data_IF_459352688666
#
_entry.id   IF_459352688666
#
_cell.length_a   1.000
_cell.length_b   1.000
_cell.length_c   1.000
_cell.angle_alpha   90.00
_cell.angle_beta   90.00
_cell.angle_gamma   90.00
#
_symmetry.space_group_name_H-M   'P 1'
#
loop_
_entity.id
_entity.type
_entity.pdbx_description
1 polymer ?
#
# COMPACT_ATOMS: atom_id res chain seq x y z
N UNK A 1 61.73 7.89 49.34
CA UNK A 1 60.80 9.13 49.04
C UNK A 1 60.46 8.38 47.67
N UNK A 2 59.46 8.69 46.91
CA UNK A 2 58.99 8.22 45.62
C UNK A 2 59.08 7.55 44.50
N UNK A 3 57.56 6.53 44.51
CA UNK A 3 57.68 5.38 43.48
C UNK A 3 57.96 5.69 41.95
N UNK A 4 58.55 4.93 40.98
CA UNK A 4 58.45 5.38 39.70
C UNK A 4 58.39 3.93 39.35
N UNK A 5 57.08 4.01 38.82
CA UNK A 5 56.26 3.42 38.26
C UNK A 5 56.36 2.98 36.52
N UNK A 6 57.59 2.62 35.78
CA UNK A 6 57.41 2.73 34.23
C UNK A 6 56.17 1.44 33.99
N UNK A 7 55.32 2.92 33.24
CA UNK A 7 54.17 2.01 32.87
C UNK A 7 54.53 2.28 30.81
N UNK A 8 54.52 1.04 30.39
CA UNK A 8 54.05 1.02 28.85
C UNK A 8 53.11 1.97 27.87
N UNK A 9 53.26 2.37 27.24
CA UNK A 9 51.57 2.97 26.79
C UNK A 9 51.31 1.85 26.14
N UNK A 10 50.14 1.38 26.51
CA UNK A 10 48.54 0.96 26.11
C UNK A 10 48.65 0.85 24.29
N UNK A 11 48.42 0.02 23.39
CA UNK A 11 48.49 -0.40 22.24
C UNK A 11 46.61 -0.30 22.12
N UNK A 12 45.73 0.58 22.70
CA UNK A 12 44.20 0.57 22.76
C UNK A 12 43.76 1.84 22.25
N UNK A 13 43.44 2.22 20.59
CA UNK A 13 42.50 3.04 20.06
C UNK A 13 42.33 2.85 18.96
N UNK A 14 42.69 1.92 17.81
CA UNK A 14 41.78 1.51 17.33
C UNK A 14 40.19 0.72 17.38
N UNK A 15 39.06 1.53 17.66
CA UNK A 15 38.03 0.93 17.77
C UNK A 15 36.67 1.60 18.04
N UNK A 16 36.46 2.84 18.04
CA UNK A 16 35.45 3.71 18.31
C UNK A 16 35.22 4.84 16.85
N UNK A 17 34.69 4.68 16.54
CA UNK A 17 34.44 5.84 15.13
C UNK A 17 34.53 5.05 14.16
N UNK A 18 33.70 4.53 13.67
CA UNK A 18 33.24 3.65 12.31
C UNK A 18 31.96 3.85 12.19
N UNK A 19 30.91 5.01 12.33
CA UNK A 19 29.42 5.53 12.22
C UNK A 19 29.67 5.45 10.53
N UNK A 20 29.70 4.33 9.92
CA UNK A 20 28.78 4.65 8.47
C UNK A 20 27.94 5.27 7.89
N UNK A 21 28.01 6.22 8.36
CA UNK A 21 27.06 7.53 7.48
C UNK A 21 27.06 7.34 5.72
N UNK A 22 25.96 6.68 5.10
CA UNK A 22 26.29 6.81 4.09
C UNK A 22 26.57 8.27 3.10
N UNK A 23 27.45 7.90 2.09
CA UNK A 23 27.49 9.23 1.11
C UNK A 23 26.55 10.05 0.70
N UNK A 24 26.61 11.59 0.60
CA UNK A 24 25.51 11.78 -0.10
C UNK A 24 24.88 11.24 -1.56
N UNK A 25 26.61 11.09 -2.24
CA UNK A 25 26.01 10.10 -3.65
C UNK A 25 25.41 9.15 -3.72
N UNK A 26 25.80 8.48 -2.62
CA UNK A 26 25.26 7.17 -2.50
C UNK A 26 23.67 6.95 -1.91
N UNK A 27 23.22 7.88 -1.32
CA UNK A 27 21.91 8.13 -0.72
C UNK A 27 21.23 8.73 -2.12
N UNK A 28 21.85 9.59 -2.92
CA UNK A 28 21.16 10.00 -4.18
C UNK A 28 20.92 9.32 -5.29
N UNK A 29 22.12 8.00 -5.24
CA UNK A 29 22.10 7.08 -6.60
C UNK A 29 21.15 5.92 -5.70
N UNK A 30 21.10 6.00 -4.41
CA UNK A 30 20.52 4.69 -4.07
C UNK A 30 18.39 5.07 -3.89
N UNK A 31 18.51 6.61 -3.85
CA UNK A 31 17.18 6.89 -3.65
C UNK A 31 16.54 7.23 -5.31
N UNK A 32 17.61 7.57 -6.52
CA UNK A 32 16.99 7.11 -7.91
C UNK A 32 16.73 5.76 -8.14
N UNK A 33 17.86 5.03 -7.65
CA UNK A 33 17.40 3.41 -8.41
C UNK A 33 16.26 2.93 -7.10
N UNK A 34 15.78 3.38 -6.17
CA UNK A 34 14.19 3.10 -5.66
C UNK A 34 13.63 3.84 -6.32
N UNK A 35 13.48 5.20 -6.93
CA UNK A 35 12.30 5.83 -7.07
C UNK A 35 11.94 5.14 -8.64
N UNK A 36 13.02 4.19 -9.72
CA UNK A 36 12.83 4.03 -10.92
C UNK A 36 12.34 2.38 -10.74
N UNK A 37 12.82 2.01 -9.54
CA UNK A 37 12.00 0.06 -9.55
C UNK A 37 10.55 0.16 -8.82
N UNK A 38 10.64 1.61 -8.11
CA UNK A 38 9.02 1.52 -7.65
C UNK A 38 8.42 2.53 -8.50
N UNK A 39 8.57 3.32 -9.82
CA UNK A 39 7.89 3.92 -11.15
C UNK A 39 7.73 2.31 -12.03
N UNK A 40 8.60 1.60 -12.03
CA UNK A 40 8.40 0.22 -12.88
C UNK A 40 7.38 -0.83 -12.66
N UNK A 41 7.60 -0.85 -11.12
CA UNK A 41 6.30 -1.60 -10.47
C UNK A 41 5.13 -0.78 -10.87
N UNK A 42 4.87 -0.06 -10.42
CA UNK A 42 3.73 0.99 -10.66
C UNK A 42 3.27 0.55 -12.36
N UNK A 43 4.14 0.99 -13.29
CA UNK A 43 4.00 0.82 -14.78
C UNK A 43 3.08 -0.89 -15.23
N UNK A 44 4.14 -1.51 -14.94
CA UNK A 44 3.71 -2.75 -14.90
C UNK A 44 2.35 -3.19 -14.33
N UNK A 45 2.34 -3.18 -13.20
CA UNK A 45 1.45 -2.96 -12.76
C UNK A 45 -0.34 -2.22 -13.14
N UNK A 46 -0.29 -1.07 -13.55
CA UNK A 46 -1.16 -0.38 -14.09
C UNK A 46 -1.34 -0.93 -15.48
N UNK A 47 -0.10 -1.21 -16.02
CA UNK A 47 -0.48 -1.64 -17.58
C UNK A 47 -1.27 -3.56 -17.24
N UNK A 48 -1.21 -4.52 -16.37
CA UNK A 48 -1.83 -5.43 -16.50
C UNK A 48 -2.96 -5.40 -15.71
N UNK A 49 -3.39 -4.19 -15.43
CA UNK A 49 -4.59 -3.79 -14.80
C UNK A 49 -5.63 -4.01 -16.13
N UNK A 50 -4.95 -2.71 -16.54
CA UNK A 50 -6.14 -1.97 -17.90
C UNK A 50 -6.24 -3.38 -18.79
N UNK A 51 -4.80 -3.86 -18.98
CA UNK A 51 -5.45 -5.42 -20.32
C UNK A 51 -6.75 -6.04 -19.67
N UNK A 52 -7.00 -5.89 -17.70
CA UNK A 52 -8.18 -6.80 -17.59
C UNK A 52 -9.23 -5.88 -17.85
N UNK A 53 -9.41 -4.71 -17.97
CA UNK A 53 -10.81 -4.27 -18.48
C UNK A 53 -11.36 -4.30 -19.90
N UNK A 54 -12.55 -4.32 -19.97
CA UNK A 54 -13.24 -3.91 -21.56
C UNK A 54 -12.40 -2.51 -21.98
N UNK A 55 -12.23 -2.78 -23.40
CA UNK A 55 -11.46 -1.44 -24.04
C UNK A 55 -12.16 -0.65 -23.63
N UNK A 56 -13.58 -0.10 -23.87
CA UNK A 56 -14.10 1.04 -23.80
C UNK A 56 -13.79 1.90 -22.23
N UNK A 57 -13.63 0.85 -20.95
CA UNK A 57 -12.79 1.38 -19.97
C UNK A 57 -11.40 1.76 -19.82
N UNK A 58 -10.69 0.75 -20.67
CA UNK A 58 -9.36 0.69 -20.79
C UNK A 58 -9.01 2.24 -21.52
N UNK A 59 -9.89 2.85 -22.63
CA UNK A 59 -9.76 4.09 -23.49
C UNK A 59 -9.95 5.21 -22.86
N UNK A 60 -11.20 5.43 -22.04
CA UNK A 60 -12.03 6.34 -21.03
C UNK A 60 -10.26 6.14 -19.57
N UNK A 61 -9.91 5.12 -19.14
CA UNK A 61 -8.56 5.95 -18.18
C UNK A 61 -7.27 6.20 -18.43
N UNK A 62 -6.97 5.68 -19.99
CA UNK A 62 -6.03 6.06 -20.54
C UNK A 62 -6.17 7.35 -21.11
N UNK A 63 -7.22 7.76 -21.68
CA UNK A 63 -7.59 9.32 -21.95
C UNK A 63 -7.19 10.14 -20.94
N UNK A 64 -7.82 9.76 -19.52
CA UNK A 64 -8.10 10.49 -18.76
C UNK A 64 -6.69 10.46 -17.57
N UNK A 65 -5.80 9.44 -18.07
CA UNK A 65 -4.79 8.84 -16.90
C UNK A 65 -3.65 10.15 -16.72
N UNK A 66 -3.00 11.07 -16.98
CA UNK A 66 -2.46 12.61 -16.94
C UNK A 66 -3.17 13.14 -15.49
N UNK A 67 -4.52 13.54 -15.78
CA UNK A 67 -5.51 14.84 -15.02
C UNK A 67 -5.87 13.55 -13.79
N UNK A 68 -5.93 12.25 -13.98
CA UNK A 68 -6.69 11.27 -13.15
C UNK A 68 -5.23 11.18 -12.02
N UNK A 69 -3.99 10.44 -12.24
CA UNK A 69 -3.09 10.18 -11.68
C UNK A 69 -2.33 11.44 -10.60
N UNK A 70 -2.58 12.76 -11.11
CA UNK A 70 -1.70 13.75 -10.32
C UNK A 70 -2.69 14.27 -9.37
N UNK A 71 -4.20 14.18 -9.58
CA UNK A 71 -5.46 14.43 -8.90
C UNK A 71 -4.70 12.76 -6.93
N UNK A 72 -4.94 11.53 -7.78
CA UNK A 72 -4.58 10.67 -7.10
C UNK A 72 -3.54 10.16 -6.65
N UNK A 73 -2.44 11.13 -6.71
CA UNK A 73 -1.14 11.55 -6.08
C UNK A 73 -1.20 12.60 -5.03
N UNK A 74 -1.86 13.19 -5.32
CA UNK A 74 -2.40 14.31 -3.81
C UNK A 74 -3.44 14.15 -3.14
N UNK A 75 -4.15 13.02 -3.46
CA UNK A 75 -5.33 11.88 -2.14
C UNK A 75 -4.29 11.17 -1.74
N UNK A 76 -3.70 10.39 -2.29
CA UNK A 76 -2.48 9.58 -1.59
C UNK A 76 -1.28 10.14 -0.36
N UNK A 77 -0.92 11.05 -0.98
CA UNK A 77 0.25 11.78 -0.42
C UNK A 77 -0.29 12.22 0.78
N UNK A 78 -1.68 12.79 1.33
CA UNK A 78 -2.49 13.16 2.67
C UNK A 78 -2.80 11.73 3.20
N UNK A 79 -3.50 11.06 2.51
CA UNK A 79 -3.66 9.60 3.25
C UNK A 79 -2.36 9.14 4.28
N UNK A 80 -1.25 8.88 3.50
CA UNK A 80 0.25 8.25 3.60
C UNK A 80 0.53 8.35 4.99
N UNK A 81 0.75 10.13 5.11
CA UNK A 81 1.14 10.47 6.34
C UNK A 81 0.10 10.10 8.16
N UNK A 82 -1.23 9.93 7.19
CA UNK A 82 -2.14 9.47 8.50
C UNK A 82 -2.50 8.06 8.76
N UNK A 83 -1.72 6.97 7.80
CA UNK A 83 -1.91 5.39 8.32
C UNK A 83 -1.09 4.87 8.37
N UNK A 84 0.13 5.92 8.16
CA UNK A 84 1.82 4.99 8.26
C UNK A 84 1.63 4.21 9.49
N UNK A 85 1.53 4.66 10.66
CA UNK A 85 1.70 4.25 12.00
C UNK A 85 0.97 2.91 12.09
N UNK A 86 -0.24 2.77 11.84
CA UNK A 86 -1.72 1.99 11.71
C UNK A 86 -1.20 0.60 11.20
N UNK A 87 -0.56 0.91 9.77
CA UNK A 87 -0.21 -0.23 9.23
C UNK A 87 0.87 -0.95 9.84
N UNK A 88 2.16 -0.26 10.27
CA UNK A 88 3.33 -0.24 10.85
C UNK A 88 2.71 -1.34 11.96
N UNK A 89 2.18 -1.00 12.62
CA UNK A 89 1.52 -1.89 14.17
C UNK A 89 0.78 -3.03 13.54
N UNK A 90 0.18 -3.22 12.27
CA UNK A 90 -0.77 -4.67 11.93
C UNK A 90 -0.01 -4.97 11.46
N UNK A 91 1.34 -5.14 10.99
CA UNK A 91 2.71 -5.98 10.19
C UNK A 91 3.49 -5.94 11.37
N UNK A 92 3.60 -6.04 12.71
CA UNK A 92 4.28 -6.65 13.42
C UNK A 92 4.67 -8.06 13.14
N UNK A 93 5.82 -8.71 12.72
CA UNK A 93 6.27 -10.00 12.56
C UNK A 93 6.85 -10.14 11.15
N UNK A 94 6.73 -8.87 10.39
CA UNK A 94 6.78 -9.12 8.85
C UNK A 94 8.73 -8.66 8.76
N UNK A 95 9.14 -9.40 7.76
CA UNK A 95 10.46 -9.10 8.06
C UNK A 95 10.46 -7.70 6.75
N UNK A 96 11.60 -6.60 6.97
CA UNK A 96 11.81 -5.73 6.60
C UNK A 96 12.03 -5.72 5.30
N UNK A 97 12.55 -6.26 4.71
CA UNK A 97 12.92 -6.78 3.13
C UNK A 97 11.73 -6.97 2.42
N UNK A 98 10.59 -7.43 3.02
CA UNK A 98 9.71 -8.63 2.39
C UNK A 98 8.67 -7.26 2.17
N UNK A 99 8.41 -6.58 3.46
CA UNK A 99 7.15 -5.55 3.65
C UNK A 99 7.57 -4.27 2.76
N UNK A 100 9.15 -4.17 2.56
CA UNK A 100 9.40 -2.95 1.11
C UNK A 100 9.24 -3.76 0.12
N UNK A 101 9.23 -4.82 -0.34
CA UNK A 101 8.44 -5.39 -1.41
C UNK A 101 6.96 -5.30 -1.60
N UNK A 102 6.43 -5.98 -0.62
CA UNK A 102 4.67 -5.71 -0.39
C UNK A 102 4.46 -4.91 -0.34
N UNK A 103 5.11 -3.47 0.25
CA UNK A 103 4.86 -2.16 0.04
C UNK A 103 4.56 -1.39 -1.68
N UNK A 104 5.56 -1.95 -2.70
CA UNK A 104 5.85 -1.35 -3.66
C UNK A 104 4.09 -1.77 -4.98
N UNK A 105 3.69 -3.29 -4.56
CA UNK A 105 3.23 -3.67 -4.89
C UNK A 105 1.85 -3.29 -4.81
N UNK A 106 1.61 -3.20 -2.96
CA UNK A 106 -0.10 -2.54 -2.45
C UNK A 106 -0.12 -1.22 -2.99
N UNK A 107 1.01 -0.47 -2.92
CA UNK A 107 0.99 1.05 -3.09
C UNK A 107 1.20 1.12 -4.60
N UNK A 108 1.34 0.30 -5.71
CA UNK A 108 1.06 0.60 -6.72
C UNK A 108 -0.59 0.37 -6.86
N UNK A 109 -0.89 -0.61 -6.68
CA UNK A 109 -2.50 -0.66 -6.23
C UNK A 109 -3.33 0.37 -6.06
N UNK A 110 -3.05 0.45 -4.76
CA UNK A 110 -3.71 1.56 -4.21
C UNK A 110 -3.89 2.62 -5.00
N UNK A 111 -2.44 3.49 -5.58
CA UNK A 111 -2.93 4.10 -6.66
C UNK A 111 -3.38 4.05 -7.94
N UNK A 112 -3.29 2.92 -8.32
CA UNK A 112 -4.01 2.19 -9.77
C UNK A 112 -5.53 2.68 -9.37
N UNK A 113 -5.73 2.44 -8.07
CA UNK A 113 -7.43 2.38 -7.63
C UNK A 113 -7.81 3.77 -6.74
N UNK A 114 -6.30 4.52 -7.26
CA UNK A 114 -7.66 5.90 -6.71
C UNK A 114 -7.33 7.16 -8.28
N UNK A 115 -6.58 6.13 -9.24
CA UNK A 115 -6.55 6.77 -10.57
C UNK A 115 -7.98 6.26 -11.38
N UNK A 116 -8.33 5.45 -11.34
CA UNK A 116 -9.93 4.72 -11.19
C UNK A 116 -10.83 5.38 -10.74
N UNK A 117 -10.54 6.20 -9.87
CA UNK A 117 -11.53 6.75 -8.81
C UNK A 117 -11.71 7.71 -9.18
N UNK A 118 -10.68 8.61 -9.84
CA UNK A 118 -10.65 10.31 -10.37
C UNK A 118 -11.08 9.86 -11.34
N UNK A 119 -11.13 8.91 -11.98
CA UNK A 119 -11.34 8.68 -13.84
C UNK A 119 -13.09 9.42 -14.18
N UNK A 120 -13.12 9.60 -15.13
CA UNK A 120 -14.97 10.23 -15.20
C UNK A 120 -15.27 8.93 -15.60
N UNK A 121 -15.65 7.84 -14.97
CA UNK A 121 -16.58 6.92 -15.06
C UNK A 121 -17.63 6.63 -14.03
N UNK A 122 -18.59 7.08 -14.94
CA UNK A 122 -20.13 7.03 -14.00
C UNK A 122 -19.49 5.58 -12.87
N UNK A 123 -20.25 6.06 -11.54
CA UNK A 123 -19.71 5.33 -10.63
C UNK A 123 -20.19 3.85 -10.04
N UNK A 124 -20.64 3.42 -10.87
CA UNK A 124 -21.55 2.05 -11.03
C UNK A 124 -19.62 1.35 -10.66
N UNK A 125 -19.69 0.58 -9.88
CA UNK A 125 -18.83 -0.75 -9.84
C UNK A 125 -17.45 -0.46 -8.61
N UNK A 126 -17.59 -0.68 -7.71
CA UNK A 126 -17.48 -1.65 -6.92
C UNK A 126 -16.69 -3.26 -7.21
N UNK A 127 -17.07 -3.30 -8.23
CA UNK A 127 -16.05 -4.18 -9.47
C UNK A 127 -15.24 -3.81 -10.21
N UNK A 128 -15.17 -2.69 -10.53
CA UNK A 128 -13.42 -1.83 -11.38
C UNK A 128 -12.62 -1.84 -10.68
N UNK A 129 -12.87 -2.02 -9.47
CA UNK A 129 -11.52 -2.37 -8.15
C UNK A 129 -11.13 -3.63 -8.11
N UNK A 130 -12.12 -4.90 -8.54
CA UNK A 130 -11.69 -6.12 -7.99
C UNK A 130 -10.51 -6.81 -9.10
N UNK A 131 -10.53 -6.37 -10.09
CA UNK A 131 -9.17 -6.87 -10.73
C UNK A 131 -7.72 -6.05 -10.03
N UNK A 132 -8.06 -4.85 -9.86
CA UNK A 132 -6.99 -3.98 -9.39
C UNK A 132 -6.34 -4.92 -8.01
N UNK A 133 -7.24 -5.35 -6.92
CA UNK A 133 -7.21 -6.20 -5.65
C UNK A 133 -6.96 -7.67 -5.83
N UNK A 134 -7.69 -8.36 -7.43
CA UNK A 134 -6.88 -9.56 -7.72
C UNK A 134 -5.70 -9.55 -7.77
N UNK A 135 -4.78 -8.15 -8.82
CA UNK A 135 -3.99 -8.49 -9.48
C UNK A 135 -2.91 -8.36 -8.24
N UNK A 136 -3.15 -7.52 -7.37
CA UNK A 136 -2.42 -7.06 -6.06
C UNK A 136 -2.56 -8.65 -5.14
N UNK A 137 -3.25 -9.26 -4.99
CA UNK A 137 -3.25 -10.51 -3.89
C UNK A 137 -2.47 -11.62 -4.89
N UNK A 138 -2.57 -11.52 -6.45
CA UNK A 138 -1.74 -12.73 -7.30
C UNK A 138 -0.02 -12.44 -7.05
N UNK A 139 0.34 -11.11 -7.01
CA UNK A 139 1.62 -10.35 -7.10
C UNK A 139 1.92 -11.12 -5.31
N UNK A 140 1.31 -10.34 -4.50
CA UNK A 140 1.67 -10.65 -2.93
C UNK A 140 1.55 -12.12 -3.08
N UNK A 141 1.21 -13.23 -3.37
CA UNK A 141 1.15 -14.49 -3.21
C UNK A 141 2.35 -15.19 -3.66
N UNK A 142 2.70 -14.48 -5.06
CA UNK A 142 3.80 -14.97 -5.78
C UNK A 142 5.23 -14.58 -4.95
N UNK A 143 4.89 -13.44 -4.48
CA UNK A 143 6.45 -12.91 -3.43
C UNK A 143 6.45 -13.87 -2.46
N UNK A 144 5.62 -14.24 -2.19
CA UNK A 144 5.54 -15.04 -0.69
C UNK A 144 5.68 -16.74 -0.93
N UNK A 145 5.73 -17.12 -2.81
CA UNK A 145 6.72 -18.36 -3.09
C UNK A 145 4.78 -19.43 -2.78
N UNK A 146 4.09 -18.36 -2.85
CA UNK A 146 2.38 -19.04 -2.51
C UNK A 146 2.07 -19.34 -4.01
N UNK A 147 1.06 -20.57 -4.42
CA UNK A 147 0.49 -20.54 -5.84
C UNK A 147 -0.75 -19.54 -6.13
N UNK A 148 -1.17 -19.31 -7.26
CA UNK A 148 -2.59 -18.01 -7.40
C UNK A 148 -3.03 -18.81 -8.35
N UNK A 149 -4.64 -19.22 -8.36
CA UNK A 149 -5.37 -20.01 -9.40
C UNK A 149 -6.20 -19.04 -9.88
N UNK A 150 -6.21 -19.16 -11.08
CA UNK A 150 -7.93 -18.19 -11.78
C UNK A 150 -8.99 -18.35 -10.79
N UNK A 151 -9.20 -19.33 -10.33
CA UNK A 151 -10.42 -20.16 -9.79
C UNK A 151 -10.35 -19.54 -8.03
N UNK A 152 -9.51 -19.57 -7.23
CA UNK A 152 -9.35 -18.51 -6.17
C UNK A 152 -9.39 -17.45 -6.38
N UNK A 153 -9.22 -16.69 -7.19
CA UNK A 153 -9.38 -15.82 -7.67
C UNK A 153 -10.69 -14.97 -7.91
N UNK A 154 -11.18 -15.71 -8.63
CA UNK A 154 -12.83 -15.83 -8.67
C UNK A 154 -13.69 -15.74 -7.71
N UNK A 155 -13.14 -16.86 -6.65
CA UNK A 155 -13.91 -17.07 -5.19
C UNK A 155 -13.72 -15.84 -4.36
N UNK A 156 -12.25 -15.50 -4.44
CA UNK A 156 -12.16 -13.95 -3.57
C UNK A 156 -12.59 -12.65 -4.08
N UNK A 157 -12.43 -12.64 -5.51
CA UNK A 157 -13.60 -11.56 -6.10
C UNK A 157 -14.94 -11.06 -5.45
N UNK A 158 -15.54 -12.14 -4.85
CA UNK A 158 -16.79 -12.45 -4.44
C UNK A 158 -16.58 -11.69 -2.48
N UNK A 159 -16.24 -12.31 -2.79
CA UNK A 159 -15.69 -11.62 -0.81
C UNK A 159 -14.91 -10.62 -1.08
N UNK A 160 -14.07 -9.89 -2.02
CA UNK A 160 -13.46 -8.41 -1.76
C UNK A 160 -15.01 -7.51 -2.52
N UNK A 161 -15.88 -7.65 -2.84
CA UNK A 161 -17.30 -7.02 -3.23
C UNK A 161 -17.72 -7.53 -1.82
N UNK A 162 -18.02 -8.03 -1.23
CA UNK A 162 -18.97 -8.03 -0.01
C UNK A 162 -18.11 -7.11 1.35
N UNK A 163 -16.85 -7.70 1.39
CA UNK A 163 -16.56 -6.82 2.65
C UNK A 163 -15.39 -5.56 2.35
N UNK A 164 -15.31 -4.76 1.35
CA UNK A 164 -14.76 -3.62 0.96
C UNK A 164 -15.71 -2.41 0.29
N UNK A 165 -17.07 -2.83 0.01
CA UNK A 165 -18.00 -1.94 -0.91
C UNK A 165 -19.25 -1.80 -0.60
N UNK A 166 -19.49 -2.38 0.85
CA UNK A 166 -20.92 -2.12 1.48
C UNK A 166 -21.00 -0.04 1.22
N UNK A 167 -22.40 0.40 1.18
CA UNK A 167 -22.20 2.14 1.06
C UNK A 167 -21.54 2.27 2.37
N UNK A 168 -22.26 2.00 3.96
CA UNK A 168 -21.36 2.16 5.22
C UNK A 168 -20.18 2.41 4.95
N UNK A 169 -19.26 1.87 4.64
CA UNK A 169 -17.51 2.87 4.20
C UNK A 169 -17.55 3.44 3.68
N UNK A 170 -18.16 4.07 2.65
CA UNK A 170 -17.68 5.46 1.82
C UNK A 170 -18.51 6.22 2.94
N UNK A 171 -19.49 6.40 3.97
CA UNK A 171 -20.09 7.63 4.59
C UNK A 171 -19.22 7.94 5.57
N UNK A 172 -18.13 6.58 6.06
CA UNK A 172 -16.72 6.66 6.92
C UNK A 172 -16.02 6.94 6.79
N UNK A 173 -15.36 6.36 5.31
CA UNK A 173 -14.18 7.23 4.46
C UNK A 173 -14.41 8.46 4.24
N UNK A 174 -15.06 9.62 3.55
CA UNK A 174 -15.27 10.72 3.65
C UNK A 174 -14.67 11.95 4.65
N UNK A 175 -14.70 11.20 6.21
CA UNK A 175 -14.40 11.40 7.45
C UNK A 175 -12.64 12.03 7.19
N UNK A 176 -11.95 10.91 6.88
CA UNK A 176 -10.88 10.96 6.58
C UNK A 176 -10.47 11.73 5.75
N UNK A 177 -10.69 12.65 4.63
CA UNK A 177 -10.99 13.68 3.87
C UNK A 177 -10.44 15.30 4.97
N UNK A 178 -9.31 15.65 5.41
CA UNK A 178 -9.07 17.04 6.10
C UNK A 178 -10.19 18.01 4.89
N UNK A 179 -11.02 18.51 6.11
CA UNK A 179 -12.51 19.40 5.73
C UNK A 179 -11.56 20.75 5.16
N UNK A 180 -10.58 20.59 4.02
CA UNK A 180 -10.53 22.28 3.92
C UNK A 180 -10.46 22.05 1.94
N UNK A 181 -11.55 23.15 1.86
CA UNK A 181 -12.07 23.37 0.10
C UNK A 181 -13.03 22.62 -0.19
N UNK A 182 -13.41 22.80 -1.27
CA UNK A 182 -14.17 22.36 -2.29
C UNK A 182 -13.12 20.50 -2.72
N UNK A 183 -13.74 19.99 -1.98
CA UNK A 183 -13.73 18.34 -1.71
C UNK A 183 -14.24 17.76 -3.30
N UNK A 184 -13.70 17.67 -4.62
CA UNK A 184 -14.90 17.39 -5.75
C UNK A 184 -14.94 15.67 -5.23
N UNK A 185 -16.08 15.23 -5.73
CA UNK A 185 -16.46 13.78 -5.99
C UNK A 185 -15.69 12.84 -6.03
N UNK A 186 -15.19 13.29 -7.58
CA UNK A 186 -13.41 12.45 -7.73
C UNK A 186 -12.57 12.04 -7.01
N UNK A 187 -12.08 13.02 -5.89
CA UNK A 187 -11.29 12.88 -4.41
C UNK A 187 -11.66 12.27 -3.53
N UNK A 188 -13.05 12.33 -3.34
CA UNK A 188 -13.37 11.33 -2.64
C UNK A 188 -13.36 9.96 -2.77
N UNK A 189 -14.14 9.80 -4.12
CA UNK A 189 -13.48 8.14 -4.95
C UNK A 189 -12.48 7.88 -4.70
N UNK A 190 -11.30 8.54 -5.21
CA UNK A 190 -9.79 8.30 -5.12
C UNK A 190 -9.56 7.64 -3.72
N UNK A 191 -10.21 8.39 -2.42
CA UNK A 191 -9.55 8.17 -1.27
C UNK A 191 -10.21 6.95 -0.75
N UNK A 192 -11.19 6.79 -0.81
CA UNK A 192 -11.97 5.31 -1.18
C UNK A 192 -11.49 4.42 -1.60
N UNK A 193 -11.05 4.67 -2.63
CA UNK A 193 -10.85 3.13 -3.44
C UNK A 193 -9.12 2.83 -3.16
N UNK A 194 -8.22 3.86 -2.66
CA UNK A 194 -7.22 3.79 -2.03
C UNK A 194 -7.14 2.99 -1.02
N UNK A 195 -8.02 3.72 -0.33
CA UNK A 195 -8.36 3.03 1.22
C UNK A 195 -8.05 1.68 1.31
N UNK A 196 -9.21 0.95 0.80
CA UNK A 196 -10.71 0.05 0.50
C UNK A 196 -9.31 -1.32 -0.16
N UNK A 197 -8.49 -0.79 -1.19
CA UNK A 197 -7.68 -1.41 -1.39
C UNK A 197 -5.94 -1.88 -0.66
N UNK A 198 -5.59 -0.66 -0.08
CA UNK A 198 -4.18 -0.79 0.76
C UNK A 198 -4.69 -1.22 2.07
N UNK A 199 -5.85 -1.49 2.82
CA UNK A 199 -6.15 -2.46 3.76
C UNK A 199 -6.65 -3.68 3.46
N UNK A 200 -6.93 -4.04 2.09
CA UNK A 200 -6.87 -4.81 1.48
C UNK A 200 -5.89 -5.95 1.41
N UNK A 201 -4.83 -4.94 0.88
CA UNK A 201 -3.23 -5.40 0.21
C UNK A 201 -2.38 -5.85 1.65
N UNK A 202 -2.73 -4.90 3.06
CA UNK A 202 -1.93 -5.43 3.98
C UNK A 202 -2.43 -6.24 4.95
N UNK A 203 -3.79 -6.77 4.60
CA UNK A 203 -4.50 -7.88 5.13
C UNK A 203 -3.90 -8.87 4.99
N UNK A 204 -4.06 -9.15 3.36
CA UNK A 204 -3.02 -10.37 2.45
C UNK A 204 -1.86 -10.34 2.99
N UNK A 205 -0.97 -9.44 3.06
CA UNK A 205 0.64 -9.22 3.70
C UNK A 205 0.54 -9.66 4.74
N UNK A 206 -0.49 -9.86 5.84
CA UNK A 206 -0.48 -10.58 7.32
C UNK A 206 -0.53 -11.63 6.76
N UNK A 207 -1.59 -12.16 6.25
CA UNK A 207 -2.19 -13.56 6.57
C UNK A 207 -1.12 -14.48 5.58
N UNK A 208 -0.51 -14.12 4.75
CA UNK A 208 0.85 -14.53 4.25
C UNK A 208 2.06 -14.89 4.94
N UNK A 209 2.08 -13.65 5.47
CA UNK A 209 2.99 -13.65 6.37
C UNK A 209 3.36 -14.88 7.47
N UNK A 210 1.50 -15.46 7.73
CA UNK A 210 1.63 -15.74 9.32
C UNK A 210 1.12 -17.16 8.54
N UNK A 211 1.59 -17.50 7.40
CA UNK A 211 1.21 -18.70 6.91
C UNK A 211 -0.14 -18.99 6.36
N UNK A 212 -1.68 -18.22 6.68
CA UNK A 212 -2.80 -18.27 6.60
C UNK A 212 -3.00 -18.36 5.44
N UNK A 213 -3.63 -19.38 5.02
CA UNK A 213 -4.92 -19.77 3.39
C UNK A 213 -6.13 -18.27 3.27
N UNK A 214 -6.03 -17.54 3.04
CA UNK A 214 -6.58 -16.36 2.51
C UNK A 214 -7.52 -17.17 2.09
N UNK A 215 -7.95 -17.96 0.86
CA UNK A 215 -9.27 -18.53 0.82
C UNK A 215 -9.82 -19.91 1.73
N UNK A 216 -9.48 -20.37 2.29
CA UNK A 216 -9.94 -21.56 3.53
C UNK A 216 -10.28 -20.37 4.65
N UNK A 217 -9.86 -19.53 4.62
CA UNK A 217 -9.73 -18.69 6.00
C UNK A 217 -10.85 -17.49 5.86
N UNK A 218 -11.90 -17.47 5.10
CA UNK A 218 -12.69 -16.35 4.71
C UNK A 218 -12.62 -15.39 5.17
N UNK A 219 -13.45 -15.96 7.03
CA UNK A 219 -13.54 -15.03 8.23
C UNK A 219 -12.97 -14.42 9.03
N UNK A 220 -11.57 -15.35 8.82
CA UNK A 220 -10.43 -14.81 9.73
C UNK A 220 -9.69 -13.42 8.48
N UNK A 221 -10.59 -13.38 7.41
CA UNK A 221 -9.99 -12.07 6.20
C UNK A 221 -10.36 -11.37 6.58
N UNK A 222 -12.05 -11.72 6.59
CA UNK A 222 -12.87 -10.62 6.82
C UNK A 222 -12.87 -9.92 8.31
N UNK A 223 -12.74 -10.62 9.40
CA UNK A 223 -12.19 -9.85 10.76
C UNK A 223 -10.75 -9.16 10.15
N UNK A 224 -9.82 -9.36 9.95
CA UNK A 224 -8.85 -8.70 9.58
C UNK A 224 -8.92 -7.70 9.23
N UNK A 225 -9.75 -7.93 8.40
CA UNK A 225 -10.00 -6.78 7.48
C UNK A 225 -11.09 -5.47 7.77
N UNK A 226 -11.91 -5.78 8.52
CA UNK A 226 -12.55 -4.74 9.64
C UNK A 226 -12.40 -4.61 10.61
N UNK A 227 -11.29 -4.81 11.55
CA UNK A 227 -10.35 -4.32 12.75
C UNK A 227 -9.21 -3.06 11.51
N UNK A 228 -8.70 -4.03 10.77
CA UNK A 228 -7.76 -2.75 10.06
C UNK A 228 -8.33 -1.46 9.45
N UNK A 229 -9.53 -1.96 8.82
CA UNK A 229 -10.64 -1.02 8.20
C UNK A 229 -10.95 -0.01 9.26
N UNK A 230 -11.34 -0.40 10.54
CA UNK A 230 -11.85 0.77 11.45
C UNK A 230 -10.84 1.75 12.20
N UNK A 231 -9.70 0.68 12.18
CA UNK A 231 -8.56 1.74 13.19
C UNK A 231 -8.34 2.66 12.20
N UNK A 232 -8.19 2.47 10.67
CA UNK A 232 -8.21 3.52 9.78
C UNK A 232 -9.73 4.38 9.56
N UNK A 233 -10.44 4.09 9.51
CA UNK A 233 -11.67 5.20 9.69
C UNK A 233 -11.48 5.85 11.15
N UNK A 234 -11.13 5.67 12.20
CA UNK A 234 -11.08 5.80 13.54
C UNK A 234 -9.99 7.03 13.92
N UNK A 235 -8.85 6.91 12.82
CA UNK A 235 -7.62 7.33 12.76
C UNK A 235 -7.96 9.15 12.31
N UNK A 236 -8.90 9.24 11.25
CA UNK A 236 -9.84 10.37 10.68
C UNK A 236 -10.63 11.27 12.00
N UNK A 237 -11.11 10.19 12.70
CA UNK A 237 -11.44 11.70 14.00
C UNK A 237 -10.91 11.89 15.19
N UNK A 238 -10.06 11.52 15.08
CA UNK A 238 -8.86 11.97 16.23
C UNK A 238 -8.89 14.07 15.53
N UNK A 239 -8.95 14.05 14.56
CA UNK A 239 -8.18 15.54 13.61
C UNK A 239 -9.27 16.57 14.27
N UNK A 240 -10.14 16.52 15.42
CA UNK A 240 -10.43 17.53 16.27
C UNK A 240 -10.37 18.07 17.46
#
# INVERSE_FOLDING_TARGET
>A
MKKFFKKEPTETKKSFFKRAGQSPKQKEKQTLRINDNEEKEFDSFFAEVIKSFPEKTSSIILNSYGKSKERAEKVLAKSKTQFDGIFDEFLQGVDAKTRKKCHKIVHAASLTAAIIGCSPIPFSDAILLVPVQLTMMARLHKLFGQSWSESMGKSLGKEIVVVGLGKSAVGNIIKLIPAVGTVTGAAINATVASTITETLGWVTVKMLNDGEDIFEQTMTFKGQFQTLFKAVQRSGKKSK
#
